data_IF_239563258791
#
_entry.id   IF_239563258791
#
_cell.length_a   1.000
_cell.length_b   1.000
_cell.length_c   1.000
_cell.angle_alpha   90.00
_cell.angle_beta   90.00
_cell.angle_gamma   90.00
#
_symmetry.space_group_name_H-M   'P 1'
#
loop_
_entity.id
_entity.type
_entity.pdbx_description
1 polymer ?
#
# COMPACT_ATOMS: atom_id res chain seq x y z
N UNK A 1 1.16 -12.62 9.70
CA UNK A 1 1.14 -11.28 9.40
C UNK A 1 2.15 -11.42 7.74
N UNK A 2 2.14 -9.79 8.04
CA UNK A 2 3.29 -9.75 6.93
C UNK A 2 3.39 -8.04 5.87
N UNK A 3 4.61 -8.43 5.29
CA UNK A 3 4.21 -7.50 4.18
C UNK A 3 4.24 -8.20 2.97
N UNK A 4 2.78 -8.21 3.11
CA UNK A 4 2.02 -8.10 1.51
C UNK A 4 2.32 -7.74 0.16
N UNK A 5 2.73 -8.09 -0.60
CA UNK A 5 2.98 -6.96 -2.02
C UNK A 5 2.16 -7.28 -3.22
N UNK A 6 2.24 -6.21 -3.90
CA UNK A 6 1.40 -6.49 -5.07
C UNK A 6 2.73 -6.17 -6.32
N UNK A 7 2.92 -6.54 -7.64
CA UNK A 7 3.54 -6.46 -8.90
C UNK A 7 3.01 -5.86 -9.75
N UNK A 8 2.83 -4.74 -10.37
CA UNK A 8 1.99 -3.85 -11.60
C UNK A 8 3.58 -3.17 -12.57
N UNK A 9 2.81 -4.03 -13.58
CA UNK A 9 4.04 -3.62 -14.89
C UNK A 9 3.12 -2.65 -15.90
N UNK A 10 3.82 -2.37 -16.69
CA UNK A 10 3.26 -1.35 -17.69
C UNK A 10 2.14 -1.36 -18.60
N UNK A 11 1.98 -2.76 -18.69
CA UNK A 11 0.74 -3.35 -19.13
C UNK A 11 -0.36 -3.56 -18.30
N UNK A 12 -0.50 -3.70 -17.07
CA UNK A 12 -1.63 -3.65 -16.67
C UNK A 12 -2.78 -2.76 -16.79
N UNK A 13 -3.96 -2.97 -16.31
CA UNK A 13 -5.17 -1.78 -16.17
C UNK A 13 -5.20 -1.32 -15.24
N UNK A 14 -4.99 0.16 -15.44
CA UNK A 14 -5.00 0.98 -14.01
C UNK A 14 -6.01 1.14 -13.42
N UNK A 15 -7.27 1.13 -13.80
CA UNK A 15 -8.40 0.83 -13.24
C UNK A 15 -8.63 -0.12 -12.22
N UNK A 16 -8.19 -1.54 -13.11
CA UNK A 16 -8.40 -2.73 -12.44
C UNK A 16 -7.11 -2.63 -10.87
N UNK A 17 -6.30 -2.08 -11.04
CA UNK A 17 -5.23 -2.19 -10.09
C UNK A 17 -5.74 -0.85 -9.09
N UNK A 18 -6.66 0.09 -9.18
CA UNK A 18 -6.55 0.86 -8.20
C UNK A 18 -7.82 0.44 -7.28
N UNK A 19 -8.55 -0.25 -7.90
CA UNK A 19 -9.58 -0.61 -7.28
C UNK A 19 -9.32 -1.74 -6.15
N UNK A 20 -8.21 -3.17 -7.13
CA UNK A 20 -7.64 -3.96 -6.04
C UNK A 20 -6.74 -3.64 -5.12
N UNK A 21 -6.20 -1.97 -5.44
CA UNK A 21 -5.15 -1.59 -3.97
C UNK A 21 -5.84 -1.21 -3.33
N UNK A 22 -7.86 -0.11 -3.28
CA UNK A 22 -8.29 0.06 -2.42
C UNK A 22 -8.74 -0.65 -1.86
N UNK A 23 -9.27 -2.04 -2.19
CA UNK A 23 -10.12 -2.81 -1.65
C UNK A 23 -8.97 -3.53 -0.33
N UNK A 24 -7.51 -3.78 -0.88
CA UNK A 24 -6.67 -4.68 -0.46
C UNK A 24 -6.32 -3.72 0.70
N UNK A 25 -5.90 -2.62 0.74
CA UNK A 25 -4.88 -1.66 1.49
C UNK A 25 -5.51 -1.07 2.62
N UNK A 26 -7.25 -0.24 2.36
CA UNK A 26 -7.55 0.50 3.22
C UNK A 26 -9.23 -0.45 3.71
N UNK A 27 -9.56 -1.29 2.96
CA UNK A 27 -10.79 -1.76 3.80
C UNK A 27 -10.15 -2.42 5.37
N UNK A 28 -11.23 -2.13 6.49
CA UNK A 28 -10.87 -2.49 7.65
C UNK A 28 -10.06 -1.77 8.13
N UNK A 29 -9.42 -0.55 7.56
CA UNK A 29 -8.23 0.41 8.11
C UNK A 29 -7.33 -0.15 8.00
N UNK A 30 -6.91 -1.57 7.06
CA UNK A 30 -5.51 -2.15 6.69
C UNK A 30 -5.45 -3.22 7.46
N UNK A 31 -6.64 -3.44 8.71
CA UNK A 31 -6.30 -4.42 9.74
C UNK A 31 -6.39 -5.73 9.75
N UNK A 32 -6.19 -6.33 8.24
CA UNK A 32 -6.10 -7.78 8.00
C UNK A 32 -5.14 -8.40 7.33
N UNK A 33 -5.09 -9.80 8.28
CA UNK A 33 -3.36 -10.16 7.53
C UNK A 33 -3.13 -10.50 6.55
N UNK A 34 -3.95 -10.29 5.39
CA UNK A 34 -3.64 -9.91 4.05
C UNK A 34 -3.80 -9.09 3.56
N UNK A 35 -3.83 -7.93 4.09
CA UNK A 35 -4.17 -6.82 3.48
C UNK A 35 -2.71 -6.39 2.46
N UNK A 36 -2.78 -5.44 1.39
CA UNK A 36 -1.64 -4.85 0.77
C UNK A 36 -1.07 -3.63 1.75
N UNK A 37 0.68 -4.05 1.37
CA UNK A 37 1.64 -3.46 2.40
C UNK A 37 2.01 -2.43 1.51
N UNK A 38 2.74 -3.39 0.06
CA UNK A 38 3.74 -2.82 -0.40
C UNK A 38 3.26 -2.87 -1.95
N UNK A 39 3.23 -2.12 -2.68
CA UNK A 39 3.25 -1.47 -3.86
C UNK A 39 4.12 -1.50 -5.10
N UNK A 40 4.67 -2.81 -5.77
CA UNK A 40 5.67 -2.81 -6.32
C UNK A 40 5.32 -2.34 -7.67
N UNK A 41 5.63 -0.73 -8.53
CA UNK A 41 5.12 -0.41 -9.62
C UNK A 41 6.11 -0.16 -10.63
N UNK A 42 5.94 -0.80 -11.94
CA UNK A 42 7.23 -0.25 -13.26
C UNK A 42 7.07 1.38 -13.29
N UNK A 43 8.08 2.05 -13.46
CA UNK A 43 8.62 3.21 -13.31
C UNK A 43 7.71 4.01 -14.29
N UNK A 44 7.38 3.56 -15.82
CA UNK A 44 6.46 3.83 -16.94
C UNK A 44 5.23 4.29 -16.82
N UNK A 45 5.13 3.56 -15.38
CA UNK A 45 3.26 3.60 -15.41
C UNK A 45 3.12 4.44 -13.86
N UNK A 46 4.03 4.55 -13.31
CA UNK A 46 3.99 4.64 -11.46
C UNK A 46 3.11 5.89 -11.51
N UNK A 47 4.08 7.23 -12.23
CA UNK A 47 3.30 8.29 -11.69
C UNK A 47 1.33 8.43 -11.95
N UNK A 48 1.17 7.92 -13.07
CA UNK A 48 -0.76 7.84 -13.39
C UNK A 48 -0.49 6.63 -12.57
N UNK A 49 -0.89 5.96 -12.00
CA UNK A 49 -1.22 4.67 -11.13
C UNK A 49 -1.14 5.34 -9.57
N UNK A 50 0.01 5.62 -9.02
CA UNK A 50 -0.13 6.60 -7.78
C UNK A 50 -1.05 7.92 -7.82
N UNK A 51 -1.14 8.31 -9.18
CA UNK A 51 -1.82 9.28 -8.96
C UNK A 51 -3.70 9.26 -9.41
N UNK A 52 -3.69 8.26 -9.77
CA UNK A 52 -5.00 6.94 -9.60
C UNK A 52 -5.69 7.07 -8.32
N UNK A 53 -4.75 5.97 -7.59
CA UNK A 53 -4.71 5.54 -6.38
C UNK A 53 -4.78 6.54 -5.66
N UNK A 54 -3.97 7.41 -5.04
CA UNK A 54 -4.34 8.91 -4.69
C UNK A 54 -5.84 9.54 -4.72
N UNK A 55 -5.84 9.81 -5.71
CA UNK A 55 -7.60 10.36 -5.96
C UNK A 55 -8.41 9.60 -5.50
N UNK A 56 -8.58 8.20 -5.83
CA UNK A 56 -9.54 7.20 -5.19
C UNK A 56 -9.87 7.42 -3.61
N UNK A 57 -8.21 7.63 -2.76
CA UNK A 57 -8.29 7.58 -1.43
C UNK A 57 -8.74 8.73 -0.48
N UNK A 58 -8.74 9.82 -2.23
CA UNK A 58 -8.98 11.37 -1.51
C UNK A 58 -11.05 11.11 -1.27
N UNK A 59 -11.42 9.99 -1.98
CA UNK A 59 -12.89 10.23 -1.77
C UNK A 59 -13.58 8.78 -0.40
N UNK A 60 -12.75 8.23 0.11
CA UNK A 60 -12.71 7.49 1.21
C UNK A 60 -13.43 7.91 2.11
N UNK A 61 -14.22 7.97 2.77
CA UNK A 61 -14.84 8.61 4.10
C UNK A 61 -14.57 7.72 5.30
N UNK A 62 -13.84 8.15 6.29
CA UNK A 62 -12.88 7.99 8.04
C UNK A 62 -14.66 8.33 8.69
N UNK A 63 -14.98 7.13 9.57
CA UNK A 63 -15.54 8.06 10.24
C UNK A 63 -16.04 6.59 10.94
N UNK A 64 -17.29 6.90 11.89
CA UNK A 64 -18.04 5.61 12.19
C UNK A 64 -18.30 5.04 11.69
N UNK A 65 -17.97 3.34 12.08
CA UNK A 65 -17.89 1.70 11.10
C UNK A 65 -20.00 1.90 11.25
N UNK A 66 -20.47 1.96 11.93
CA UNK A 66 -21.88 2.04 12.15
C UNK A 66 -22.80 3.17 10.84
N UNK A 67 -21.68 4.33 10.45
CA UNK A 67 -22.54 5.04 9.69
C UNK A 67 -22.40 3.89 8.02
N UNK A 68 -23.59 3.96 7.13
CA UNK A 68 -23.02 3.05 5.79
C UNK A 68 -22.20 3.71 4.90
N UNK A 69 -22.25 5.11 5.38
CA UNK A 69 -21.55 5.73 4.39
C UNK A 69 -20.12 5.77 4.01
N UNK A 70 -19.43 5.39 5.90
CA UNK A 70 -17.77 4.85 6.36
C UNK A 70 -17.31 3.93 5.71
N UNK A 71 -16.28 4.49 4.73
CA UNK A 71 -15.02 3.30 3.78
C UNK A 71 -14.06 2.77 4.84
N UNK A 72 -13.69 3.60 5.51
CA UNK A 72 -12.73 3.12 6.68
C UNK A 72 -12.97 3.84 7.92
N UNK A 73 -13.24 2.81 9.00
CA UNK A 73 -13.40 3.01 10.31
C UNK A 73 -12.06 3.03 11.36
N UNK A 74 -11.97 3.28 12.32
CA UNK A 74 -10.93 2.94 13.54
C UNK A 74 -10.01 1.76 13.08
N UNK A 75 -9.03 2.41 13.95
CA UNK A 75 -7.74 1.38 14.65
C UNK A 75 -8.57 0.46 15.52
N UNK A 76 -7.93 -0.71 16.01
CA UNK A 76 -8.66 -1.58 17.39
C UNK A 76 -8.47 -0.86 18.36
N UNK A 77 -7.19 0.31 18.80
CA UNK A 77 -7.00 0.66 20.14
C UNK A 77 -5.83 1.76 19.85
N UNK A 78 -5.84 2.26 21.21
CA UNK A 78 -4.72 3.79 21.33
C UNK A 78 -3.53 3.29 20.93
N UNK A 79 -3.27 2.18 21.52
CA UNK A 79 -1.61 1.74 20.93
C UNK A 79 -1.52 1.42 19.62
N UNK A 80 -2.63 0.78 18.96
CA UNK A 80 -2.70 0.56 17.41
C UNK A 80 -2.39 1.56 16.55
N UNK A 81 -2.82 2.78 17.02
CA UNK A 81 -2.56 4.10 16.40
C UNK A 81 -1.67 4.79 16.76
N UNK A 82 -0.76 4.44 18.01
CA UNK A 82 0.48 5.26 19.02
C UNK A 82 1.28 4.48 17.71
N UNK A 83 1.29 3.24 17.41
CA UNK A 83 2.51 2.70 16.99
C UNK A 83 2.44 3.20 14.94
N UNK A 84 1.31 3.44 14.41
CA UNK A 84 1.59 4.14 13.40
C UNK A 84 1.30 5.60 13.09
N UNK A 85 0.84 5.93 14.05
CA UNK A 85 2.05 7.55 13.74
C UNK A 85 3.14 8.11 14.41
N UNK A 86 3.76 7.13 15.05
CA UNK A 86 5.46 7.00 15.02
C UNK A 86 5.94 6.84 13.97
N UNK A 87 5.27 5.53 13.33
CA UNK A 87 6.21 5.09 11.81
C UNK A 87 5.47 5.83 10.85
N UNK A 88 4.50 6.79 10.65
CA UNK A 88 4.34 8.15 9.84
C UNK A 88 5.36 8.96 10.16
N UNK A 89 5.35 9.55 11.06
CA UNK A 89 6.05 10.74 11.93
C UNK A 89 8.07 10.00 10.96
N UNK A 90 8.34 8.83 11.42
CA UNK A 90 9.07 8.89 11.14
C UNK A 90 9.58 8.47 9.40
N UNK A 91 8.46 8.35 8.53
CA UNK A 91 8.66 8.70 7.33
C UNK A 91 8.57 9.81 6.44
N UNK A 92 7.75 10.81 7.47
CA UNK A 92 7.75 12.09 7.04
C UNK A 92 9.23 12.78 7.05
N UNK A 93 9.95 12.42 8.36
CA UNK A 93 11.26 12.67 8.94
C UNK A 93 12.84 11.90 7.93
N UNK A 94 12.26 11.03 7.05
CA UNK A 94 13.12 9.97 6.20
C UNK A 94 13.39 10.41 4.80
N UNK A 95 14.78 11.03 4.81
CA UNK A 95 14.80 11.38 2.98
C UNK A 95 15.05 10.31 1.92
N UNK A 96 14.69 8.99 2.35
CA UNK A 96 14.24 8.25 1.58
C UNK A 96 12.77 7.67 1.28
N UNK A 97 11.79 8.60 1.82
CA UNK A 97 10.47 8.79 1.84
C UNK A 97 9.98 9.34 1.31
N UNK A 98 8.70 9.24 0.42
CA UNK A 98 7.63 11.24 0.27
C UNK A 98 6.24 10.51 0.38
N UNK A 99 5.72 11.54 1.38
CA UNK A 99 3.81 11.34 1.69
C UNK A 99 3.79 11.72 0.10
N UNK A 100 3.34 10.62 -0.69
CA UNK A 100 2.27 10.98 -1.64
C UNK A 100 0.76 11.16 -1.56
N UNK A 101 0.31 10.71 -0.51
CA UNK A 101 -1.30 11.18 -0.11
C UNK A 101 -1.06 11.24 1.25
N UNK A 102 -1.59 11.97 1.68
CA UNK A 102 -2.45 11.76 3.31
C UNK A 102 -3.59 12.55 3.37
N UNK A 103 -4.45 11.45 4.24
CA UNK A 103 -5.92 11.63 4.28
C UNK A 103 -6.61 12.27 5.24
N UNK A 104 -7.81 12.68 5.86
CA UNK A 104 -8.30 13.52 6.68
C UNK A 104 -8.95 12.62 7.48
N UNK A 105 -8.81 12.37 9.14
CA UNK A 105 -9.38 11.40 10.13
C UNK A 105 -9.85 12.50 10.96
N UNK A 106 -11.13 11.89 11.50
CA UNK A 106 -11.79 12.43 13.04
C UNK A 106 -10.36 13.03 14.12
N UNK A 107 -10.37 13.73 14.90
CA UNK A 107 -9.43 14.20 15.42
C UNK A 107 -9.42 12.89 17.05
N UNK A 108 -10.79 12.73 17.78
CA UNK A 108 -10.93 12.09 18.32
C UNK A 108 -11.34 10.91 18.19
N UNK A 109 -11.09 9.85 19.00
CA UNK A 109 -11.16 8.08 18.88
C UNK A 109 -9.78 7.85 18.15
N UNK A 110 -9.82 6.27 18.34
CA UNK A 110 -8.55 5.62 17.14
C UNK A 110 -8.32 5.51 16.08
N UNK A 111 -8.48 6.71 15.39
CA UNK A 111 -8.36 6.83 13.75
C UNK A 111 -7.24 6.99 13.24
N UNK A 112 -6.61 6.53 12.06
CA UNK A 112 -5.53 6.97 11.58
C UNK A 112 -6.00 7.12 10.00
N UNK A 113 -5.62 8.30 9.29
CA UNK A 113 -6.28 8.48 8.13
C UNK A 113 -5.52 7.61 7.13
N UNK A 114 -5.89 7.19 5.70
CA UNK A 114 -5.45 6.40 4.39
C UNK A 114 -4.10 7.74 4.19
N UNK A 115 -2.88 6.62 3.99
CA UNK A 115 -2.12 7.01 3.74
C UNK A 115 -1.31 6.72 2.38
N UNK A 116 -0.58 7.27 1.71
CA UNK A 116 0.17 6.61 0.52
C UNK A 116 1.51 7.30 0.70
N UNK A 117 2.49 6.47 0.72
CA UNK A 117 3.76 6.53 1.11
C UNK A 117 5.01 5.98 0.18
N UNK A 118 5.55 7.04 -0.95
CA UNK A 118 6.70 6.25 -1.72
C UNK A 118 7.66 6.21 -0.80
N UNK A 119 8.55 4.47 -1.07
CA UNK A 119 9.77 4.81 -0.67
C UNK A 119 10.75 4.27 -1.90
N UNK A 120 11.95 4.52 -1.86
CA UNK A 120 13.11 4.49 -2.67
C UNK A 120 13.67 2.91 -2.87
N UNK A 121 13.28 1.96 -1.98
CA UNK A 121 13.39 0.78 -2.19
C UNK A 121 12.59 -0.39 -1.12
N UNK A 122 11.93 -1.55 -1.56
CA UNK A 122 11.29 -2.21 -0.82
C UNK A 122 11.65 -2.65 0.76
N UNK A 123 13.52 -2.86 0.95
CA UNK A 123 14.10 -2.65 2.34
C UNK A 123 13.92 -1.84 3.35
N UNK A 124 13.25 -0.54 2.61
CA UNK A 124 12.80 0.35 3.72
C UNK A 124 11.45 0.13 4.70
N UNK A 125 10.93 -0.90 4.09
CA UNK A 125 9.75 -1.56 5.10
C UNK A 125 10.61 -2.91 6.14
N UNK A 126 11.02 -2.69 7.15
CA UNK A 126 11.54 -3.66 8.27
C UNK A 126 10.34 -4.33 8.64
N UNK A 127 9.02 -3.81 8.91
CA UNK A 127 7.95 -4.73 9.53
C UNK A 127 6.53 -4.35 8.54
N UNK A 128 5.54 -5.20 9.50
CA UNK A 128 4.17 -4.54 8.79
C UNK A 128 4.03 -3.80 10.16
N UNK A 129 3.29 -3.00 9.11
CA UNK A 129 2.67 -2.00 9.34
C UNK A 129 0.87 -2.25 9.19
N UNK A 130 0.34 -2.30 10.27
CA UNK A 130 -1.06 -2.71 10.51
C UNK A 130 -2.23 -1.79 10.42
N UNK A 131 -2.30 -1.31 9.24
CA UNK A 131 -3.24 -0.22 9.39
C UNK A 131 -3.24 0.81 8.10
N UNK A 132 -4.37 1.38 7.54
CA UNK A 132 -4.21 1.83 6.60
C UNK A 132 -3.45 2.92 5.69
N UNK A 133 -2.39 1.92 5.64
CA UNK A 133 -0.90 2.72 5.39
C UNK A 133 -0.36 1.79 3.94
N UNK A 134 -0.37 2.46 2.57
CA UNK A 134 0.18 2.07 1.63
C UNK A 134 1.42 2.41 1.05
N UNK A 135 2.40 1.57 1.16
CA UNK A 135 4.02 1.38 0.58
C UNK A 135 3.63 1.39 -0.84
N UNK A 136 4.78 2.62 -1.93
CA UNK A 136 4.90 2.12 -2.92
C UNK A 136 6.37 2.39 -3.11
N UNK A 137 6.66 1.46 -4.16
CA UNK A 137 7.79 1.17 -5.18
C UNK A 137 7.92 1.17 -6.26
N UNK A 138 8.85 1.98 -6.92
CA UNK A 138 9.45 1.64 -8.67
C UNK A 138 10.19 1.02 -8.43
N UNK A 139 10.21 0.08 -9.75
CA UNK A 139 11.09 -0.61 -10.57
C UNK A 139 11.18 -0.72 -11.80
N UNK A 140 12.46 -0.60 -12.14
CA UNK A 140 12.45 -0.31 -13.89
C UNK A 140 12.34 -1.25 -14.37
N UNK A 141 12.03 -1.24 -15.84
CA UNK A 141 11.36 -2.11 -16.63
C UNK A 141 12.25 -3.48 -17.33
N UNK A 142 13.55 -3.13 -16.91
CA UNK A 142 15.03 -4.20 -16.85
C UNK A 142 15.15 -4.60 -16.06
N UNK A 143 14.88 -4.53 -14.37
CA UNK A 143 14.49 -5.08 -13.12
C UNK A 143 13.61 -5.55 -12.44
N UNK A 144 12.96 -6.57 -13.41
CA UNK A 144 11.78 -7.09 -12.51
C UNK A 144 12.33 -8.22 -11.45
N UNK A 145 13.84 -9.17 -12.06
CA UNK A 145 13.93 -10.07 -11.04
C UNK A 145 14.65 -9.54 -9.64
N UNK A 146 15.39 -8.10 -9.72
CA UNK A 146 15.30 -7.32 -8.64
C UNK A 146 14.43 -7.18 -7.68
N UNK A 147 13.22 -6.77 -8.42
CA UNK A 147 11.80 -6.10 -7.63
C UNK A 147 11.03 -7.78 -6.81
N UNK A 148 11.45 -8.69 -7.85
CA UNK A 148 10.80 -9.86 -6.96
C UNK A 148 11.81 -10.35 -5.95
N UNK A 149 13.55 -10.04 -5.96
CA UNK A 149 14.04 -10.39 -5.19
C UNK A 149 14.16 -9.76 -3.57
N UNK A 150 13.67 -8.63 -4.31
CA UNK A 150 13.88 -7.32 -2.78
C UNK A 150 12.52 -7.74 -2.38
N UNK A 151 11.31 -8.42 -3.07
CA UNK A 151 9.83 -8.85 -1.67
C UNK A 151 10.04 -10.08 -0.97
N UNK A 152 11.09 -10.92 -2.26
CA UNK A 152 10.99 -12.64 -1.56
C UNK A 152 12.39 -11.99 -0.24
N UNK A 153 13.05 -11.45 -0.24
CA UNK A 153 13.60 -10.80 0.95
C UNK A 153 13.26 -10.54 2.25
N UNK A 154 12.08 -10.30 2.22
CA UNK A 154 11.02 -9.30 3.17
C UNK A 154 10.84 -10.59 4.21
N UNK A 155 11.27 -11.65 3.73
CA UNK A 155 10.50 -12.97 4.63
C UNK A 155 9.28 -12.77 5.12
N UNK A 156 8.09 -11.87 4.74
CA UNK A 156 6.98 -11.55 4.95
C UNK A 156 5.53 -12.12 4.27
N UNK A 157 4.67 -12.38 4.00
CA UNK A 157 3.88 -12.06 3.12
C UNK A 157 3.07 -13.75 2.83
N UNK A 158 2.13 -13.10 3.49
CA UNK A 158 0.60 -14.44 2.90
C UNK A 158 0.20 -14.66 1.59
N UNK A 159 0.40 -12.79 0.85
CA UNK A 159 -0.34 -12.69 -0.79
C UNK A 159 0.49 -12.01 -1.23
N UNK A 160 0.43 -12.53 -2.55
CA UNK A 160 1.59 -11.37 -3.46
C UNK A 160 -0.06 -11.53 -4.64
N UNK A 161 -0.52 -10.03 -5.14
CA UNK A 161 -0.85 -9.73 -6.16
C UNK A 161 0.08 -9.46 -7.19
N UNK A 162 -0.70 -9.78 -8.86
CA UNK A 162 0.05 -9.80 -9.92
C UNK A 162 -0.77 -8.97 -10.95
N UNK A 163 -0.63 -7.96 -11.28
CA UNK A 163 -1.05 -7.28 -12.33
C UNK A 163 -0.17 -7.07 -13.59
N UNK A 164 -0.77 -7.76 -14.56
CA UNK A 164 -0.04 -7.67 -15.53
C UNK A 164 -0.96 -8.18 -16.64
N UNK A 165 -0.65 -8.14 -18.27
CA UNK A 165 -1.46 -8.41 -19.39
C UNK A 165 -0.83 -9.79 -20.28
N UNK A 166 0.40 -9.76 -19.87
CA UNK A 166 1.97 -10.49 -20.35
C UNK A 166 1.70 -11.61 -19.25
N UNK A 167 1.17 -12.83 -19.99
CA UNK A 167 1.44 -14.20 -19.56
C UNK A 167 2.73 -14.53 -18.72
N UNK A 168 3.66 -14.71 -19.79
CA UNK A 168 5.21 -15.06 -19.68
C UNK A 168 5.75 -14.14 -18.19
N UNK A 169 4.97 -12.92 -17.71
CA UNK A 169 5.38 -11.84 -16.96
C UNK A 169 4.70 -12.68 -15.76
N UNK A 170 3.56 -13.13 -15.44
CA UNK A 170 2.78 -13.72 -14.54
C UNK A 170 3.66 -14.85 -14.59
N UNK A 171 3.91 -15.91 -15.03
CA UNK A 171 4.47 -16.98 -15.09
C UNK A 171 6.00 -17.49 -14.41
N UNK A 172 6.76 -16.21 -14.53
CA UNK A 172 8.43 -16.19 -14.20
C UNK A 172 8.02 -15.35 -12.63
N UNK A 173 7.60 -14.41 -12.50
CA UNK A 173 7.00 -14.03 -11.10
C UNK A 173 6.59 -14.95 -10.13
N UNK A 174 5.41 -15.90 -10.59
CA UNK A 174 5.05 -17.18 -9.86
C UNK A 174 6.34 -18.10 -9.65
N UNK A 175 7.27 -18.82 -10.32
CA UNK A 175 8.04 -19.32 -10.44
C UNK A 175 9.13 -18.62 -9.66
#
# INVERSE_FOLDING_TARGET
>A
GGINAMIVDATALPEQVTDDVMSSAFRSAGQRCSALRLLCVQDDVADRIVAMIAGAAAELAVGDPRDPATDVGPVIDAEAKGNLETHLAAMRAASFAKIAFAGVAPATGTFVAPHIIELDRPQRLEREVFGPILHVVRWKADALDDAVDAIAATGYGLTLGIHSRIDETMSHIID
#
